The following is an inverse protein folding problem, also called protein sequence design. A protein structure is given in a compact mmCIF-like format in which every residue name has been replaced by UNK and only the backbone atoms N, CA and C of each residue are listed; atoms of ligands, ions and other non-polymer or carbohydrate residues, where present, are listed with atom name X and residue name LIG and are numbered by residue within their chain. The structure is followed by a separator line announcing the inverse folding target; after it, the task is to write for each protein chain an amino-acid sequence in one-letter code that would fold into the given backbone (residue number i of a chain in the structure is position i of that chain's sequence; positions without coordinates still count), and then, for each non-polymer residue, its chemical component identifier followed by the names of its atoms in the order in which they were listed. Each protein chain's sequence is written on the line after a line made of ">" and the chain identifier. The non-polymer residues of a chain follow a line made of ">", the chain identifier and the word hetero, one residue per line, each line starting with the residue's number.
data_IF_025544475740
#
_entry.id   IF_025544475740
#
_cell.length_a   1.000
_cell.length_b   1.000
_cell.length_c   1.000
_cell.angle_alpha   90.00
_cell.angle_beta   90.00
_cell.angle_gamma   90.00
#
_symmetry.space_group_name_H-M   'P 1'
#
loop_
_entity.id
_entity.type
_entity.pdbx_description
1 polymer ?
#
# COMPACT_ATOMS: atom_id res chain seq x y z
N UNK A 1 -16.81 -9.49 -11.03
CA UNK A 1 -15.25 -8.97 -10.50
C UNK A 1 -14.78 -9.56 -10.12
N UNK A 2 -13.50 -10.39 -9.58
CA UNK A 2 -12.67 -11.45 -9.32
C UNK A 2 -12.49 -10.74 -7.60
N UNK A 3 -12.73 -11.26 -6.64
CA UNK A 3 -11.67 -11.32 -5.33
C UNK A 3 -10.52 -11.55 -5.32
N UNK A 4 -9.18 -11.08 -5.23
CA UNK A 4 -7.86 -11.72 -5.04
C UNK A 4 -7.70 -11.48 -3.42
N UNK A 5 -8.20 -10.81 -2.43
CA UNK A 5 -7.89 -10.44 -1.04
C UNK A 5 -9.03 -10.67 -1.04
N UNK A 6 -9.62 -12.10 0.20
CA UNK A 6 -10.21 -12.04 1.44
C UNK A 6 -9.59 -11.98 2.49
N UNK A 7 -10.63 -11.08 3.53
CA UNK A 7 -10.12 -11.33 4.77
C UNK A 7 -11.63 -11.26 5.78
N UNK A 8 -11.66 -12.43 6.59
CA UNK A 8 -12.94 -12.43 7.45
C UNK A 8 -12.75 -13.27 8.72
N UNK A 9 -13.61 -12.04 9.68
CA UNK A 9 -13.56 -11.88 11.15
C UNK A 9 -11.85 -11.67 11.43
N UNK A 10 -11.13 -11.36 10.67
CA UNK A 10 -9.83 -11.54 11.41
C UNK A 10 -9.71 -10.85 12.48
N UNK A 11 -9.02 -11.80 13.41
CA UNK A 11 -8.30 -11.11 14.92
C UNK A 11 -7.34 -11.49 14.81
N UNK A 12 -6.20 -10.93 15.14
CA UNK A 12 -4.80 -10.70 16.20
C UNK A 12 -3.72 -10.54 16.71
N UNK A 13 -3.17 -10.97 18.30
CA UNK A 13 -3.07 -10.49 19.23
C UNK A 13 -1.14 -10.88 18.79
N UNK A 14 -0.37 -10.00 18.87
CA UNK A 14 1.40 -10.66 19.29
C UNK A 14 1.01 -11.39 20.57
N UNK A 15 2.29 -12.29 20.52
CA UNK A 15 2.74 -13.26 21.58
C UNK A 15 2.82 -12.64 22.95
N UNK A 16 3.43 -11.27 23.10
CA UNK A 16 3.95 -10.88 24.18
C UNK A 16 3.03 -9.19 24.15
N UNK A 17 1.74 -9.37 23.75
CA UNK A 17 0.87 -7.88 23.59
C UNK A 17 -0.39 -8.55 24.76
N UNK A 18 -0.18 -7.66 25.67
CA UNK A 18 -1.77 -7.33 26.42
C UNK A 18 -3.46 -7.42 25.37
N UNK A 19 -3.07 -6.39 24.37
CA UNK A 19 -4.30 -6.24 23.61
C UNK A 19 -4.48 -6.86 22.07
N UNK A 20 -5.24 -7.40 21.75
CA UNK A 20 -5.86 -7.69 20.51
C UNK A 20 -5.46 -6.41 19.62
N UNK A 21 -4.83 -6.52 18.34
CA UNK A 21 -4.40 -5.69 17.77
C UNK A 21 -5.15 -5.58 16.75
N UNK A 22 -5.70 -6.51 15.93
CA UNK A 22 -6.69 -6.71 14.60
C UNK A 22 -7.79 -7.15 15.36
N UNK A 23 -9.39 -6.35 15.08
CA UNK A 23 -10.17 -7.12 16.09
C UNK A 23 -11.75 -7.52 14.87
N UNK A 24 -11.60 -8.52 14.10
CA UNK A 24 -13.18 -8.81 13.35
C UNK A 24 -12.87 -8.28 12.37
N UNK A 25 -11.41 -7.53 11.50
CA UNK A 25 -11.39 -7.21 10.03
C UNK A 25 -11.76 -8.03 9.19
N UNK A 26 -13.28 -7.22 8.90
CA UNK A 26 -13.70 -7.90 7.19
C UNK A 26 -13.88 -6.86 6.47
N UNK A 27 -12.96 -7.87 5.16
CA UNK A 27 -13.03 -6.51 3.74
C UNK A 27 -12.33 -7.81 2.52
N UNK A 28 -12.99 -7.15 1.23
CA UNK A 28 -11.81 -7.60 0.37
C UNK A 28 -12.13 -6.76 -0.78
N UNK A 29 -10.48 -7.59 -1.71
CA UNK A 29 -10.20 -6.46 -2.90
C UNK A 29 -9.87 -7.29 -4.02
N UNK A 30 -10.75 -6.24 -5.32
CA UNK A 30 -10.88 -6.84 -6.19
C UNK A 30 -9.82 -7.15 -7.14
N UNK A 31 -9.60 -7.98 -8.06
CA UNK A 31 -8.22 -7.63 -8.87
C UNK A 31 -8.39 -6.60 -9.89
N UNK A 32 -6.72 -5.95 -10.07
CA UNK A 32 -6.47 -4.92 -10.43
C UNK A 32 -7.09 -3.60 -10.12
N UNK A 33 -7.74 -3.70 -9.07
CA UNK A 33 -8.25 -2.23 -8.07
C UNK A 33 -7.15 -1.62 -7.30
N UNK A 34 -7.21 -0.30 -6.90
CA UNK A 34 -6.44 0.57 -6.43
C UNK A 34 -7.08 0.74 -4.62
N UNK A 35 -6.43 -0.22 -3.82
CA UNK A 35 -7.20 -0.10 -2.66
C UNK A 35 -6.35 0.53 -1.34
N UNK A 36 -7.15 1.67 -0.46
CA UNK A 36 -6.27 2.66 0.48
C UNK A 36 -6.89 2.17 1.51
N UNK A 37 -5.86 1.75 2.23
CA UNK A 37 -5.77 1.75 4.14
C UNK A 37 -5.25 3.08 4.43
N UNK A 38 -6.21 3.61 5.40
CA UNK A 38 -6.08 4.71 6.16
C UNK A 38 -6.16 4.27 7.98
N UNK A 39 -5.93 5.60 8.62
CA UNK A 39 -6.42 5.58 10.03
C UNK A 39 -4.77 6.43 10.41
N UNK A 40 -5.17 6.12 11.68
CA UNK A 40 -4.34 7.00 12.66
C UNK A 40 -3.12 6.16 13.14
N UNK A 41 -1.99 6.17 13.93
CA UNK A 41 -0.51 5.50 14.31
C UNK A 41 -0.97 4.78 15.29
N UNK A 42 -1.04 3.29 14.79
CA UNK A 42 -1.24 2.33 16.18
C UNK A 42 -2.62 1.68 15.06
N UNK A 43 -3.41 2.23 14.64
CA UNK A 43 -4.22 1.94 14.20
C UNK A 43 -4.58 0.25 13.54
N UNK A 44 -3.51 -0.39 13.60
CA UNK A 44 -3.22 -2.19 13.28
C UNK A 44 -2.72 -2.13 12.13
N UNK A 45 -2.60 -0.70 10.57
CA UNK A 45 -2.31 -0.87 9.10
C UNK A 45 -1.28 -1.98 9.05
N UNK A 46 -0.21 -1.44 9.59
CA UNK A 46 0.91 -2.44 9.10
C UNK A 46 1.06 -3.93 9.52
N UNK A 47 0.24 -4.32 11.07
CA UNK A 47 -0.19 -5.28 11.26
C UNK A 47 -0.86 -6.31 10.04
N UNK A 48 -1.42 -5.47 9.87
CA UNK A 48 -2.89 -6.11 8.58
C UNK A 48 -2.07 -6.12 7.02
N UNK A 49 -1.18 -5.46 6.92
CA UNK A 49 -0.09 -5.60 5.84
C UNK A 49 0.63 -6.66 5.86
N UNK A 50 0.74 -6.92 7.23
CA UNK A 50 1.77 -8.42 7.21
C UNK A 50 0.74 -9.98 7.68
N UNK A 51 -0.47 -9.22 7.49
CA UNK A 51 -1.21 -10.47 7.89
C UNK A 51 -1.19 -10.78 5.92
N UNK A 52 -1.43 -9.87 5.25
CA UNK A 52 -1.75 -9.95 3.96
C UNK A 52 -0.75 -10.54 3.09
N UNK A 53 0.57 -10.80 3.41
CA UNK A 53 1.73 -11.12 3.16
C UNK A 53 2.26 -12.46 3.43
N UNK A 54 1.32 -13.37 4.13
CA UNK A 54 1.50 -14.24 5.19
C UNK A 54 2.61 -14.19 6.48
N UNK A 55 3.61 -12.59 6.33
CA UNK A 55 3.97 -12.96 7.61
C UNK A 55 3.59 -12.94 8.93
N UNK A 56 2.19 -12.82 9.51
CA UNK A 56 1.44 -13.18 10.44
C UNK A 56 0.61 -14.64 9.58
N UNK A 57 0.69 -15.48 9.60
CA UNK A 57 1.18 -15.78 11.56
C UNK A 57 2.38 -16.76 11.17
N UNK A 58 3.27 -16.63 10.42
CA UNK A 58 4.12 -17.56 9.94
C UNK A 58 5.84 -16.89 10.69
N UNK A 59 5.63 -15.88 10.65
CA UNK A 59 6.98 -14.83 11.31
C UNK A 59 6.65 -14.45 12.50
N UNK A 60 5.40 -13.53 12.56
CA UNK A 60 5.12 -12.60 13.84
C UNK A 60 3.97 -13.74 14.42
N UNK A 61 4.79 -14.13 15.51
CA UNK A 61 4.08 -15.55 16.49
C UNK A 61 2.97 -14.83 16.95
N UNK A 62 1.53 -15.48 17.53
CA UNK A 62 0.59 -14.65 17.82
C UNK A 62 -0.78 -14.96 17.97
N UNK A 63 -1.58 -14.70 18.56
CA UNK A 63 -2.82 -15.32 18.59
C UNK A 63 -3.68 -14.80 17.46
N UNK A 64 -3.89 -16.05 16.21
CA UNK A 64 -5.46 -15.59 15.26
C UNK A 64 -6.20 -16.02 15.58
N UNK A 65 -7.56 -15.76 14.57
CA UNK A 65 -8.79 -15.90 14.29
C UNK A 65 -9.31 -15.02 13.65
N UNK A 66 -10.14 -15.75 12.67
CA UNK A 66 -10.86 -15.71 11.40
C UNK A 66 -9.60 -16.02 10.24
N UNK A 67 -10.11 -15.65 8.68
CA UNK A 67 -8.99 -16.20 7.55
C UNK A 67 -8.74 -15.08 7.46
N UNK A 68 -7.69 -14.92 6.17
CA UNK A 68 -6.56 -14.48 5.23
C UNK A 68 -6.65 -15.58 4.37
N UNK A 69 -7.26 -14.81 2.97
CA UNK A 69 -7.17 -15.55 1.51
C UNK A 69 -6.52 -14.59 0.54
N UNK A 70 -4.99 -15.18 -0.04
CA UNK A 70 -5.07 -14.69 -1.60
C UNK A 70 -5.10 -15.34 -2.48
N UNK A 71 -6.13 -14.55 -3.59
CA UNK A 71 -6.49 -15.68 -4.47
C UNK A 71 -6.69 -16.91 -3.89
N UNK A 72 -6.87 -18.09 -4.45
CA UNK A 72 -7.28 -19.43 -3.80
C UNK A 72 -6.91 -20.22 -2.44
N UNK A 73 -5.71 -19.26 -2.09
CA UNK A 73 -4.59 -19.76 -0.87
C UNK A 73 -5.14 -19.09 0.38
N UNK A 74 -5.37 -19.86 1.10
CA UNK A 74 -5.80 -19.44 2.51
C UNK A 74 -4.03 -19.50 3.34
N UNK A 75 -4.00 -18.64 3.63
CA UNK A 75 -2.86 -17.46 4.07
C UNK A 75 -1.97 -18.77 5.41
N UNK A 76 -2.86 -19.20 6.53
CA UNK A 76 -2.50 -19.85 7.27
C UNK A 76 -1.94 -20.84 6.97
N UNK A 77 -2.18 -21.43 5.77
CA UNK A 77 -1.75 -22.99 5.71
C UNK A 77 -0.79 -23.27 4.38
N UNK A 78 -0.51 -21.97 3.84
CA UNK A 78 0.35 -21.84 2.72
C UNK A 78 1.73 -21.27 3.03
N UNK A 79 2.93 -21.65 2.69
CA UNK A 79 4.24 -21.57 3.14
C UNK A 79 4.46 -19.92 2.60
N UNK A 80 5.23 -19.41 3.07
CA UNK A 80 5.61 -17.50 2.41
C UNK A 80 6.02 -17.74 1.22
N UNK A 81 6.82 -18.74 0.61
CA UNK A 81 7.73 -18.88 -0.31
C UNK A 81 6.17 -18.95 -1.52
N UNK A 82 4.93 -19.96 -1.19
CA UNK A 82 4.28 -19.89 -2.32
C UNK A 82 3.22 -18.60 -2.29
N UNK A 83 3.23 -17.72 -1.33
CA UNK A 83 2.84 -16.42 -1.02
C UNK A 83 2.80 -15.29 -1.78
N UNK A 84 4.43 -15.76 -1.71
CA UNK A 84 5.36 -14.42 -2.32
C UNK A 84 5.50 -14.94 -3.79
N UNK A 85 4.36 -15.58 -4.51
CA UNK A 85 4.75 -15.72 -5.82
C UNK A 85 3.55 -14.15 -6.52
N UNK A 86 2.67 -14.29 -5.67
CA UNK A 86 1.56 -13.62 -5.72
C UNK A 86 1.57 -12.25 -5.01
N UNK A 87 1.92 -11.92 -4.14
CA UNK A 87 1.67 -11.13 -3.46
C UNK A 87 3.10 -10.57 -2.78
N UNK A 88 3.46 -9.16 -3.17
CA UNK A 88 4.86 -8.24 -3.04
C UNK A 88 4.10 -7.61 -1.43
N UNK A 89 5.68 -7.05 -0.48
CA UNK A 89 5.39 -6.27 0.48
C UNK A 89 6.92 -5.59 0.14
N UNK A 90 6.37 -3.92 -0.06
CA UNK A 90 6.97 -2.66 0.52
C UNK A 90 7.01 -2.47 1.66
N UNK A 91 7.81 -2.63 3.05
CA UNK A 91 7.99 -1.65 4.06
C UNK A 91 7.89 -0.50 4.40
N UNK A 92 7.69 -0.12 5.47
CA UNK A 92 7.60 1.58 5.47
C UNK A 92 8.86 1.86 6.10
N UNK A 93 9.76 1.29 6.41
CA UNK A 93 11.34 0.93 6.50
C UNK A 93 12.05 0.57 5.71
N UNK A 94 12.89 0.78 5.03
CA UNK A 94 13.03 -0.13 3.23
C UNK A 94 14.62 -0.35 4.09
N UNK A 95 15.07 0.01 5.48
CA UNK A 95 16.15 -0.70 5.56
C UNK A 95 15.49 -2.38 6.16
N UNK A 96 14.83 -2.47 6.66
CA UNK A 96 14.50 -3.54 6.76
C UNK A 96 14.03 -4.65 5.48
N UNK A 97 14.04 -4.28 4.27
CA UNK A 97 14.00 -5.13 3.63
C UNK A 97 15.17 -5.87 2.55
N UNK A 98 15.95 -5.01 2.98
CA UNK A 98 17.25 -5.57 2.40
C UNK A 98 18.07 -6.74 2.61
N UNK A 99 18.23 -7.59 2.15
CA UNK A 99 19.29 -8.54 2.67
C UNK A 99 20.33 -8.61 3.50
N UNK A 100 21.07 -7.10 2.76
CA UNK A 100 22.57 -7.17 3.91
C UNK A 100 23.67 -8.20 3.31
N UNK A 101 23.39 -9.14 2.30
CA UNK A 101 24.39 -9.91 1.95
C UNK A 101 24.48 -10.09 0.76
N UNK A 102 23.98 -9.19 -0.18
CA UNK A 102 24.31 -8.87 -1.39
C UNK A 102 25.70 -7.77 -1.26
N UNK A 103 26.58 -7.82 -2.26
CA UNK A 103 27.54 -6.84 -2.27
C UNK A 103 27.60 -5.95 -3.48
N UNK A 104 26.35 -5.70 -4.22
CA UNK A 104 26.12 -4.55 -5.15
C UNK A 104 24.36 -4.60 -4.82
N UNK A 105 23.98 -3.79 -5.53
CA UNK A 105 22.30 -3.32 -5.69
C UNK A 105 21.94 -4.10 -6.69
N UNK A 106 23.01 -4.53 -7.74
CA UNK A 106 22.11 -5.77 -8.94
C UNK A 106 22.13 -6.79 -8.31
N UNK A 107 22.76 -6.80 -7.32
CA UNK A 107 23.06 -8.64 -7.04
C UNK A 107 21.59 -8.61 -5.87
N UNK A 108 21.50 -7.59 -4.67
CA UNK A 108 20.52 -7.29 -4.04
C UNK A 108 19.11 -7.46 -4.82
N UNK A 109 19.02 -6.57 -5.85
CA UNK A 109 17.41 -7.19 -6.93
C UNK A 109 17.31 -8.69 -7.42
N UNK A 110 18.83 -8.49 -7.24
CA UNK A 110 18.38 -10.82 -8.05
C UNK A 110 18.20 -11.81 -6.67
N UNK A 111 18.02 -10.95 -5.73
CA UNK A 111 18.37 -11.63 -4.25
C UNK A 111 17.52 -13.13 -4.33
N UNK A 112 16.12 -12.54 -4.67
CA UNK A 112 14.44 -13.18 -4.74
C UNK A 112 14.45 -13.67 -5.92
N UNK A 113 15.04 -13.57 -7.13
CA UNK A 113 15.19 -13.88 -8.32
C UNK A 113 15.68 -15.25 -8.06
N UNK A 114 17.60 -15.66 -7.31
CA UNK A 114 17.78 -16.52 -7.44
C UNK A 114 17.11 -17.60 -6.20
N UNK A 115 16.86 -17.24 -5.04
CA UNK A 115 15.95 -17.72 -4.12
C UNK A 115 14.23 -18.64 -4.84
N UNK A 116 14.06 -18.28 -6.25
CA UNK A 116 13.18 -19.40 -6.91
C UNK A 116 14.22 -20.12 -8.07
N UNK A 117 14.88 -19.87 -8.50
CA UNK A 117 15.55 -20.65 -9.09
C UNK A 117 16.00 -20.33 -10.88
N UNK A 118 15.74 -18.86 -10.99
CA UNK A 118 15.80 -18.26 -12.09
C UNK A 118 17.24 -18.23 -12.78
N UNK A 119 17.30 -18.37 -13.80
CA UNK A 119 18.27 -18.22 -15.00
C UNK A 119 19.17 -17.18 -14.67
N UNK A 120 20.52 -17.28 -14.50
CA UNK A 120 21.31 -16.31 -14.36
C UNK A 120 20.88 -14.86 -15.78
N UNK A 121 20.71 -15.41 -17.11
CA UNK A 121 20.35 -14.71 -18.05
C UNK A 121 18.61 -13.80 -17.83
N UNK A 122 17.80 -14.47 -17.26
CA UNK A 122 16.68 -14.13 -17.00
C UNK A 122 16.80 -12.80 -16.23
N UNK A 123 17.68 -13.17 -15.15
CA UNK A 123 17.92 -12.49 -14.03
C UNK A 123 18.52 -11.10 -14.42
N UNK A 124 19.87 -11.26 -15.06
CA UNK A 124 20.24 -9.73 -15.75
C UNK A 124 19.25 -8.94 -16.41
N UNK A 125 18.29 -9.59 -17.41
CA UNK A 125 17.37 -8.74 -18.18
C UNK A 125 16.32 -8.39 -17.45
N UNK A 126 15.68 -8.87 -15.96
CA UNK A 126 14.73 -8.17 -14.94
C UNK A 126 15.12 -7.18 -13.99
N UNK A 127 16.54 -7.20 -14.06
CA UNK A 127 17.29 -6.36 -13.32
C UNK A 127 17.79 -4.98 -13.92
N UNK A 128 18.08 -4.96 -15.22
CA UNK A 128 18.65 -4.09 -16.24
C UNK A 128 17.11 -2.87 -16.47
N UNK A 129 15.57 -3.77 -16.29
CA UNK A 129 14.14 -3.77 -16.50
C UNK A 129 14.09 -2.75 -15.42
N UNK A 130 14.00 -3.19 -14.13
CA UNK A 130 13.37 -2.90 -13.01
C UNK A 130 14.22 -1.66 -12.44
N UNK A 131 15.41 -1.77 -12.91
CA UNK A 131 16.83 -0.51 -12.67
C UNK A 131 16.29 0.50 -13.03
N UNK A 132 15.99 0.22 -14.76
CA UNK A 132 15.48 1.76 -15.25
C UNK A 132 13.89 1.88 -15.06
N UNK A 133 12.97 1.26 -14.69
CA UNK A 133 11.83 1.73 -14.16
C UNK A 133 11.94 2.58 -12.67
N UNK A 134 12.97 2.01 -11.66
CA UNK A 134 13.35 2.68 -10.82
C UNK A 134 14.14 3.60 -10.80
N UNK A 135 14.84 4.16 -11.83
CA UNK A 135 15.45 5.43 -12.19
C UNK A 135 17.36 5.28 -11.36
N UNK A 136 17.58 3.81 -11.36
CA UNK A 136 18.64 3.33 -10.62
C UNK A 136 20.07 2.67 -11.07
N UNK A 137 20.19 3.14 -12.86
CA UNK A 137 21.27 2.22 -13.32
C UNK A 137 22.47 2.33 -12.77
N UNK A 138 22.24 3.49 -12.60
CA UNK A 138 23.72 3.97 -11.82
C UNK A 138 24.22 3.52 -11.01
N UNK A 139 23.28 3.19 -10.11
CA UNK A 139 24.00 2.25 -8.67
C UNK A 139 23.81 0.89 -8.58
N UNK A 140 23.72 0.17 -9.94
CA UNK A 140 23.60 -1.30 -9.53
C UNK A 140 25.19 -1.77 -9.44
N UNK A 141 26.29 -0.98 -9.51
CA UNK A 141 27.38 -1.69 -9.02
C UNK A 141 27.46 -1.29 -7.63
N UNK A 142 26.96 -0.15 -6.67
CA UNK A 142 27.19 0.51 -5.43
C UNK A 142 26.84 -0.84 -4.33
N UNK A 143 27.45 -0.75 -3.75
CA UNK A 143 26.96 -1.55 -2.32
C UNK A 143 25.95 -0.96 -1.95
N UNK A 144 24.67 -1.92 -1.15
CA UNK A 144 23.12 -1.34 -1.10
C UNK A 144 23.86 -0.33 0.67
N UNK A 145 24.95 -0.80 1.38
CA UNK A 145 24.87 -0.12 2.57
C UNK A 145 25.15 1.34 2.24
N UNK A 146 25.71 1.84 1.09
CA UNK A 146 26.19 3.27 0.75
C UNK A 146 25.21 3.96 0.37
N UNK A 147 23.85 3.86 -0.04
CA UNK A 147 22.91 4.31 -0.55
C UNK A 147 22.31 4.89 0.20
N UNK A 148 22.05 6.32 -0.25
CA UNK A 148 21.13 7.47 0.45
C UNK A 148 19.36 6.68 0.55
N UNK A 149 18.49 6.99 1.60
CA UNK A 149 17.59 6.54 2.23
C UNK A 149 16.63 6.85 1.18
N UNK A 150 16.54 7.53 0.41
CA UNK A 150 15.57 7.51 -1.52
C UNK A 150 16.41 6.69 -2.13
N UNK A 151 17.52 6.52 -2.28
CA UNK A 151 17.76 5.02 -3.53
C UNK A 151 17.64 3.97 -2.11
N UNK A 152 17.72 3.63 -1.10
CA UNK A 152 17.48 2.64 -0.53
C UNK A 152 15.91 2.24 -1.03
N UNK A 153 14.92 2.92 -0.71
CA UNK A 153 13.62 3.08 -0.80
C UNK A 153 13.33 2.48 -2.37
N UNK A 154 14.00 3.08 -3.30
CA UNK A 154 13.42 2.63 -4.81
C UNK A 154 14.56 1.75 -5.50
N UNK A 155 15.38 0.68 -4.55
CA UNK A 155 16.06 -0.65 -4.82
C UNK A 155 15.08 -1.18 -3.49
N UNK A 156 14.71 -1.34 -2.49
CA UNK A 156 13.23 -2.08 -2.03
C UNK A 156 11.77 -2.09 -2.71
N UNK A 157 11.57 -1.23 -3.35
CA UNK A 157 10.61 -1.05 -4.06
C UNK A 157 11.01 -2.15 -5.39
N UNK A 158 11.97 -1.38 -6.01
CA UNK A 158 12.53 -2.61 -7.11
C UNK A 158 12.76 -4.14 -6.80
N UNK A 159 13.09 -4.83 -5.91
CA UNK A 159 13.53 -5.81 -5.02
C UNK A 159 11.91 -6.65 -5.10
N UNK A 160 10.94 -5.85 -4.88
CA UNK A 160 9.90 -6.11 -4.65
C UNK A 160 9.06 -6.59 -6.04
N UNK A 161 9.11 -5.46 -6.81
CA UNK A 161 8.62 -5.33 -8.68
C UNK A 161 9.22 -6.30 -9.25
N UNK A 162 10.43 -6.66 -8.99
CA UNK A 162 11.51 -7.78 -9.99
C UNK A 162 10.95 -8.95 -9.91
N UNK A 163 10.20 -9.62 -8.51
CA UNK A 163 9.35 -10.27 -8.63
C UNK A 163 7.98 -10.45 -9.11
N UNK A 164 7.28 -9.80 -10.13
CA UNK A 164 6.34 -9.02 -11.06
C UNK A 164 5.16 -10.19 -10.25
N UNK A 165 4.74 -9.62 -9.06
CA UNK A 165 3.43 -9.89 -8.00
C UNK A 165 2.31 -9.79 -8.32
N UNK A 166 1.26 -10.60 -8.57
CA UNK A 166 -0.15 -10.08 -8.80
C UNK A 166 -0.81 -8.68 -8.04
N UNK A 167 -0.24 -9.10 -7.25
CA UNK A 167 -0.71 -7.93 -5.59
C UNK A 167 0.41 -7.29 -5.03
N UNK A 168 0.09 -6.05 -5.08
CA UNK A 168 1.21 -5.16 -4.97
C UNK A 168 1.03 -4.53 -3.51
N UNK A 169 1.90 -4.79 -1.85
CA UNK A 169 0.93 -3.97 -0.84
C UNK A 169 2.47 -3.15 -0.58
N UNK A 170 1.58 -2.26 0.18
CA UNK A 170 3.10 -1.14 0.24
C UNK A 170 2.39 -0.06 1.60
N UNK A 171 3.32 -0.47 1.90
CA UNK A 171 2.99 0.02 3.82
C UNK A 171 3.67 1.24 3.96
N UNK A 172 2.95 2.68 3.74
CA UNK A 172 3.62 3.70 4.16
C UNK A 172 5.10 3.82 3.80
N UNK A 173 5.50 3.28 2.26
CA UNK A 173 6.58 3.18 1.30
C UNK A 173 7.39 4.37 0.66
N UNK A 174 6.60 5.73 1.21
CA UNK A 174 7.12 7.00 0.53
C UNK A 174 6.94 8.20 1.71
N UNK A 175 7.32 7.75 2.60
CA UNK A 175 7.18 8.79 4.26
C UNK A 175 8.82 8.84 4.09
N UNK A 176 10.02 8.21 3.45
CA UNK A 176 11.52 8.39 4.02
C UNK A 176 12.05 9.35 2.23
N UNK A 177 11.18 10.11 1.54
CA UNK A 177 11.04 10.55 0.50
C UNK A 177 11.16 12.00 0.56
N UNK A 178 11.61 12.64 -0.38
CA UNK A 178 11.17 14.12 -0.62
C UNK A 178 10.06 14.54 -1.26
N UNK A 179 9.44 15.42 -1.46
CA UNK A 179 7.87 14.98 -2.23
C UNK A 179 7.64 15.14 -3.95
N UNK A 180 9.36 15.11 -4.20
CA UNK A 180 9.30 14.73 -5.09
C UNK A 180 9.43 13.10 -5.77
N UNK A 181 10.63 12.96 -5.07
CA UNK A 181 10.65 11.51 -5.12
C UNK A 181 9.01 10.43 -5.00
N UNK A 182 8.73 11.12 -3.27
CA UNK A 182 7.91 10.70 -3.16
C UNK A 182 6.44 10.56 -4.65
N UNK A 183 6.02 11.19 -5.43
CA UNK A 183 5.17 11.86 -6.66
C UNK A 183 5.67 10.30 -7.43
N UNK A 184 7.33 10.64 -7.93
CA UNK A 184 7.65 9.72 -8.66
C UNK A 184 7.36 7.77 -8.47
N UNK A 185 7.38 7.70 -6.99
CA UNK A 185 7.30 6.13 -6.92
C UNK A 185 5.77 6.07 -7.06
N UNK A 186 4.99 7.44 -6.98
CA UNK A 186 3.38 7.28 -6.82
C UNK A 186 3.20 6.94 -8.25
N UNK A 187 3.36 7.51 -9.22
CA UNK A 187 3.84 7.36 -10.43
C UNK A 187 3.50 5.64 -11.35
N UNK A 188 5.17 5.36 -11.02
CA UNK A 188 5.33 4.23 -10.69
C UNK A 188 4.43 3.52 -10.41
N UNK A 189 3.91 3.49 -9.04
CA UNK A 189 2.50 2.47 -8.58
C UNK A 189 1.24 2.44 -9.56
N UNK A 190 0.87 3.73 -10.02
CA UNK A 190 -0.26 4.09 -10.32
C UNK A 190 -0.44 3.55 -11.97
N UNK A 191 1.14 3.66 -12.56
CA UNK A 191 1.00 3.12 -13.79
C UNK A 191 1.28 1.22 -13.98
N UNK A 192 1.77 0.88 -12.35
CA UNK A 192 1.58 -0.47 -12.38
C UNK A 192 -0.01 -1.12 -11.98
N UNK A 193 -0.80 -0.18 -11.31
CA UNK A 193 -2.01 -0.42 -11.01
C UNK A 193 -2.78 -0.68 -12.64
N UNK A 194 -2.50 0.43 -13.83
CA UNK A 194 -2.90 0.44 -14.76
C UNK A 194 -2.70 -0.48 -15.96
N UNK A 195 -1.51 -1.14 -15.48
CA UNK A 195 -1.19 -1.97 -16.29
C UNK A 195 -1.42 -3.36 -15.69
N UNK A 196 -2.59 -3.53 -14.21
CA UNK A 196 -3.29 -4.69 -13.97
C UNK A 196 -2.79 -5.27 -12.41
N UNK A 197 -1.92 -4.71 -12.07
CA UNK A 197 -1.43 -5.06 -10.69
C UNK A 197 -2.72 -4.47 -9.50
N UNK A 198 -3.36 -5.35 -8.78
CA UNK A 198 -3.82 -5.08 -7.82
C UNK A 198 -3.05 -4.65 -6.68
N UNK A 199 -3.43 -2.80 -6.44
CA UNK A 199 -2.22 -2.66 -5.56
C UNK A 199 -3.17 -2.21 -3.82
N UNK A 200 -2.53 -2.40 -3.02
CA UNK A 200 -3.05 -1.80 -1.09
C UNK A 200 -1.98 -0.95 -0.64
N UNK A 201 -2.10 0.26 -0.63
CA UNK A 201 -1.44 1.02 -0.22
C UNK A 201 -1.94 1.35 1.01
N UNK A 202 -0.96 1.55 2.02
CA UNK A 202 -1.18 2.53 3.35
C UNK A 202 -0.26 3.93 2.82
N UNK A 203 -1.57 4.79 2.93
CA UNK A 203 -0.94 6.51 2.81
C UNK A 203 -1.52 7.09 3.92
N UNK A 204 -0.53 7.96 4.25
CA UNK A 204 -1.44 9.38 5.07
C UNK A 204 -1.26 11.15 4.34
N UNK A 205 -1.45 10.76 2.90
CA UNK A 205 -1.70 11.90 1.79
C UNK A 205 -3.02 11.76 1.49
N UNK A 206 -3.90 12.08 2.03
CA UNK A 206 -5.52 12.90 1.53
C UNK A 206 -6.14 12.96 0.15
N UNK A 207 -4.90 13.67 -0.33
CA UNK A 207 -4.86 14.12 -1.50
C UNK A 207 -4.94 13.47 -2.56
N UNK A 208 -3.83 12.62 -2.05
CA UNK A 208 -3.08 10.88 -3.04
C UNK A 208 -4.11 9.87 -2.92
N UNK A 209 -4.12 9.64 -1.98
CA UNK A 209 -5.68 8.69 -1.51
C UNK A 209 -7.08 9.01 -2.37
N UNK A 210 -7.15 9.95 -2.50
CA UNK A 210 -8.37 10.79 -3.25
C UNK A 210 -8.76 10.63 -4.57
N UNK A 211 -7.43 10.74 -4.85
CA UNK A 211 -7.08 10.89 -6.29
C UNK A 211 -6.80 9.48 -7.11
N UNK A 212 -6.56 8.17 -6.24
CA UNK A 212 -5.78 7.37 -7.19
C UNK A 212 -6.99 5.83 -6.45
N UNK A 213 -7.69 6.00 -5.25
CA UNK A 213 -7.98 5.12 -4.70
C UNK A 213 -9.23 4.61 -5.44
N UNK A 214 -9.39 3.23 -5.34
CA UNK A 214 -11.42 2.92 -5.54
C UNK A 214 -11.87 2.76 -4.47
N UNK A 215 -10.98 1.97 -3.63
CA UNK A 215 -11.94 2.10 -2.29
C UNK A 215 -10.79 2.15 -1.49
N UNK A 216 -11.25 3.14 -0.45
CA UNK A 216 -10.99 3.63 1.38
C UNK A 216 -11.31 2.97 2.42
N UNK A 217 -10.42 2.37 2.85
CA UNK A 217 -10.78 1.12 3.93
C UNK A 217 -10.10 2.28 5.19
N UNK A 218 -10.78 2.71 6.31
CA UNK A 218 -10.61 3.46 7.43
C UNK A 218 -10.67 2.45 8.19
N UNK A 219 -9.23 2.30 9.07
CA UNK A 219 -9.02 2.05 10.48
C UNK A 219 -8.78 2.50 11.74
N UNK A 220 -9.45 2.36 12.47
CA UNK A 220 -9.59 2.82 13.98
C UNK A 220 -9.70 1.10 15.14
N UNK A 221 -8.48 1.82 16.15
CA UNK A 221 -8.79 0.90 17.20
C UNK A 221 -7.72 -0.44 16.61
N UNK A 222 -7.50 -1.24 15.66
CA UNK A 222 -7.67 -2.65 15.53
C UNK A 222 -9.30 -2.86 14.26
N UNK A 223 -9.84 -2.41 13.87
CA UNK A 223 -11.28 -2.34 13.45
C UNK A 223 -11.48 -1.41 11.94
N UNK A 224 -12.16 -2.19 11.27
CA UNK A 224 -12.61 -1.29 10.50
C UNK A 224 -13.64 -0.59 10.52
N UNK A 225 -13.42 0.71 10.35
CA UNK A 225 -14.64 1.52 11.07
C UNK A 225 -15.32 2.13 9.60
N UNK A 226 -14.65 2.71 8.38
CA UNK A 226 -15.12 2.86 6.96
C UNK A 226 -14.77 2.26 5.98
N UNK A 227 -15.76 1.68 4.90
CA UNK A 227 -15.15 1.28 3.83
C UNK A 227 -16.19 1.66 2.65
N UNK A 228 -15.15 2.40 1.29
CA UNK A 228 -16.62 2.40 0.45
C UNK A 228 -15.10 3.42 -0.37
N UNK A 229 -16.00 3.76 -1.50
CA UNK A 229 -15.30 4.91 -2.53
C UNK A 229 -14.76 6.59 -2.06
N UNK A 230 -13.18 6.72 -2.12
CA UNK A 230 -13.16 7.95 -1.53
C UNK A 230 -14.08 9.44 -1.19
N UNK A 231 -15.16 9.21 -2.82
CA UNK A 231 -16.50 10.45 -2.20
C UNK A 231 -17.37 9.69 -0.90
N UNK A 232 -17.71 8.79 -1.00
CA UNK A 232 -18.58 8.26 0.25
C UNK A 232 -17.57 8.05 2.03
N UNK A 233 -16.18 7.91 1.55
CA UNK A 233 -15.29 7.82 3.17
C UNK A 233 -15.14 9.15 3.46
N UNK A 234 -14.97 10.00 2.49
CA UNK A 234 -14.19 11.41 2.88
C UNK A 234 -15.14 12.81 3.18
N UNK A 235 -16.80 12.50 2.41
CA UNK A 235 -17.50 13.07 2.64
C UNK A 235 -17.90 12.77 4.35
N UNK A 236 -18.03 12.19 4.86
CA UNK A 236 -18.36 11.35 5.85
C UNK A 236 -18.03 11.65 7.05
N UNK A 237 -18.83 13.05 7.61
CA UNK A 237 -18.04 13.45 9.02
C UNK A 237 -17.49 12.55 10.05
N UNK A 238 -18.29 11.41 10.15
CA UNK A 238 -17.09 10.49 11.52
C UNK A 238 -16.22 10.39 10.93
N UNK A 239 -15.55 10.48 10.09
CA UNK A 239 -14.58 10.04 9.45
C UNK A 239 -13.23 10.62 9.93
N UNK A 240 -13.49 12.07 10.06
CA UNK A 240 -12.23 12.62 10.89
C UNK A 240 -12.72 12.71 12.68
N UNK A 241 -13.18 11.96 12.84
CA UNK A 241 -13.18 11.29 14.36
C UNK A 241 -12.40 10.51 14.89
N UNK A 242 -12.20 9.34 13.34
CA UNK A 242 -10.81 8.90 13.48
C UNK A 242 -9.53 8.99 13.51
N UNK A 243 -9.52 9.90 13.49
CA UNK A 243 -7.68 10.71 13.55
C UNK A 243 -7.08 10.78 12.11
N UNK A 244 -7.85 10.41 11.07
CA UNK A 244 -7.51 10.90 9.63
C UNK A 244 -8.36 12.06 9.19
N UNK A 245 -7.01 12.84 8.46
CA UNK A 245 -7.19 14.13 8.35
C UNK A 245 -8.40 13.83 7.00
N UNK A 246 -8.83 14.96 5.93
CA UNK A 246 -9.58 14.65 5.18
C UNK A 246 -8.93 16.10 3.77
N UNK A 247 -9.35 15.57 2.58
CA UNK A 247 -8.70 16.27 1.56
C UNK A 247 -8.71 17.77 1.82
N UNK A 248 -8.48 18.65 1.49
CA UNK A 248 -8.35 19.87 1.26
C UNK A 248 -9.87 20.52 0.36
N UNK A 249 -10.10 19.80 -1.02
CA UNK A 249 -10.94 19.86 -1.47
C UNK A 249 -12.20 20.16 -1.04
N UNK A 250 -12.50 18.72 0.09
CA UNK A 250 -13.49 18.83 1.27
C UNK A 250 -13.84 19.61 2.17
N UNK A 251 -12.35 19.82 2.91
CA UNK A 251 -12.36 20.99 3.47
C UNK A 251 -13.26 22.65 2.46
N UNK A 252 -12.84 22.81 1.82
CA UNK A 252 -13.01 23.59 0.76
C UNK A 252 -14.90 23.48 0.73
N UNK A 253 -15.32 22.44 -0.12
CA UNK A 253 -16.19 21.86 -0.23
C UNK A 253 -17.46 22.97 1.34
N UNK A 254 -16.98 21.98 2.20
CA UNK A 254 -18.25 22.09 3.82
C UNK A 254 -17.70 23.41 3.69
N UNK A 255 -16.62 24.53 3.54
CA UNK A 255 -16.39 26.12 3.98
C UNK A 255 -17.37 26.72 3.28
N UNK A 256 -17.71 26.56 2.07
CA UNK A 256 -18.41 26.97 1.45
C UNK A 256 -20.14 26.84 1.03
N UNK A 257 -20.70 25.56 1.68
CA UNK A 257 -21.72 25.21 1.90
C UNK A 257 -22.26 25.94 3.57
N UNK A 258 -21.10 25.78 4.35
CA UNK A 258 -21.10 26.83 5.77
C UNK A 258 -21.88 28.38 5.07
N UNK A 259 -20.84 28.66 4.36
CA UNK A 259 -21.27 30.45 3.94
C UNK A 259 -22.51 30.33 2.99
N UNK A 260 -23.33 29.41 2.44
CA UNK A 260 -24.76 29.40 2.27
C UNK A 260 -24.85 28.99 0.56
N UNK A 261 -23.15 28.53 0.43
CA UNK A 261 -23.52 28.02 -1.34
C UNK A 261 -24.45 25.85 -1.51
N UNK A 262 -25.34 26.75 -2.55
CA UNK A 262 -25.74 25.00 -3.01
C UNK A 262 -24.61 24.25 -3.35
N UNK A 263 -24.05 23.54 -2.58
CA UNK A 263 -23.28 22.23 -3.07
C UNK A 263 -23.88 20.92 -3.03
N UNK A 264 -24.43 20.10 -4.75
CA UNK A 264 -25.25 19.34 -4.24
C UNK A 264 -24.44 18.16 -3.33
N UNK A 265 -22.90 18.11 -3.64
CA UNK A 265 -21.82 16.86 -3.21
C UNK A 265 -20.55 17.92 -2.66
N UNK A 266 -20.24 17.29 -2.06
CA UNK A 266 -18.75 17.32 -1.58
C UNK A 266 -17.15 17.22 -2.83
N UNK A 267 -16.76 18.11 -3.18
CA UNK A 267 -15.36 17.47 -3.92
C UNK A 267 -14.18 16.95 -3.63
N UNK A 268 -14.20 15.85 -3.78
CA UNK A 268 -12.98 15.36 -3.07
C UNK A 268 -11.29 15.48 -4.24
N UNK A 269 -11.98 15.75 -4.80
CA UNK A 269 -10.51 15.72 -6.15
C UNK A 269 -10.74 16.99 -6.42
N UNK A 270 -9.36 17.30 -6.85
CA UNK A 270 -9.10 19.11 -7.88
C UNK A 270 -9.78 19.72 -8.84
N UNK A 271 -10.44 18.43 -9.95
CA UNK A 271 -10.80 18.61 -11.10
C UNK A 271 -12.88 18.83 -10.42
N UNK A 272 -12.83 17.90 -9.91
CA UNK A 272 -14.71 18.13 -8.90
C UNK A 272 -14.72 19.72 -7.95
N UNK A 273 -13.36 20.13 -7.69
CA UNK A 273 -13.67 21.12 -6.93
C UNK A 273 -13.91 22.80 -7.72
N UNK A 274 -13.10 22.61 -8.98
CA UNK A 274 -12.84 23.32 -9.81
C UNK A 274 -14.19 23.24 -10.93
N UNK A 275 -15.04 22.47 -10.90
CA UNK A 275 -15.75 22.08 -11.96
C UNK A 275 -17.48 22.90 -11.00
N UNK A 276 -17.49 22.31 -9.53
CA UNK A 276 -18.46 22.71 -8.60
C UNK A 276 -18.52 24.58 -8.05
N UNK A 277 -17.15 25.05 -8.18
CA UNK A 277 -17.07 26.39 -7.97
C UNK A 277 -17.29 26.93 -9.40
N UNK A 278 -16.92 26.56 -10.22
CA UNK A 278 -17.47 27.26 -11.59
C UNK A 278 -19.25 27.47 -11.48
N UNK A 279 -19.57 26.36 -11.30
CA UNK A 279 -21.04 26.16 -11.47
C UNK A 279 -21.98 27.12 -10.58
N UNK A 280 -21.19 27.10 -9.11
CA UNK A 280 -21.54 28.07 -8.31
C UNK A 280 -21.26 29.53 -8.64
N UNK A 281 -20.74 29.80 -8.76
CA UNK A 281 -20.31 31.21 -9.24
C UNK A 281 -20.87 31.87 -10.58
N UNK A 282 -21.78 30.76 -11.63
CA UNK A 282 -22.85 31.45 -12.33
C UNK A 282 -24.27 31.72 -11.75
#
# INVERSE_FOLDING_TARGET
>A
MTKVIRVEDFSFRYRDADRTTLKRVSFSVEQGSFFCIVGANGSGKSTLCNALVGLIPHYFVGKSRGSVRIKDSDVATSTIADLSRHVGLVFQNPFNQLSYTAGTVAEELAFGLGNHGVSRETMHAKVARVAALMHIEGLLDKNPLELSGGQVQRVALGSTLIMEPDILVLDECTAQLDPLGSEEIFDIVKRLNQEGITVVMVDHDMERVARCADQVMVMGAGRVRALGTPEEVFADPETVKWGIDIPDYVKLGRGLQDAGFDLPDLPVREDQAVRMIREALR
#
